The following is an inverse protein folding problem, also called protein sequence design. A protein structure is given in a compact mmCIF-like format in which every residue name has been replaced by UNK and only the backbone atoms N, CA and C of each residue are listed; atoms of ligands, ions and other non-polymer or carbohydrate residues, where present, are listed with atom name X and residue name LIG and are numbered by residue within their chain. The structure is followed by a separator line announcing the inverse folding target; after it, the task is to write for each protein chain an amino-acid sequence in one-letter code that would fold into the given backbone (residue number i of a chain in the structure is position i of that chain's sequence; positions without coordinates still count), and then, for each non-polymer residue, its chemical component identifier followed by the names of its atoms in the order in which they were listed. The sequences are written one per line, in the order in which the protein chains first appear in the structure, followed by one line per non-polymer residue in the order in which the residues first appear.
data_IF_061140534957
#
_entry.id   IF_061140534957
#
_cell.length_a   1.000
_cell.length_b   1.000
_cell.length_c   1.000
_cell.angle_alpha   90.00
_cell.angle_beta   90.00
_cell.angle_gamma   90.00
#
_symmetry.space_group_name_H-M   'P 1'
#
loop_
_entity.id
_entity.type
_entity.pdbx_description
1 polymer ?
#
# COMPACT_ATOMS: atom_id res chain seq x y z
N UNK A 1 18.73 5.55 -27.35
CA UNK A 1 18.47 4.57 -25.87
C UNK A 1 19.21 5.23 -25.07
N UNK A 2 18.32 6.03 -24.57
CA UNK A 2 19.43 6.84 -23.12
C UNK A 2 19.56 5.53 -21.53
N UNK A 3 20.47 6.00 -20.87
CA UNK A 3 20.53 5.13 -20.00
C UNK A 3 19.50 5.00 -19.14
N UNK A 4 18.10 6.44 -18.56
CA UNK A 4 16.81 6.15 -18.06
C UNK A 4 16.09 5.24 -18.62
N UNK A 5 16.57 5.47 -20.01
CA UNK A 5 15.39 4.52 -20.88
C UNK A 5 15.84 2.37 -21.23
N UNK A 6 17.20 2.13 -20.68
CA UNK A 6 17.70 0.93 -20.43
C UNK A 6 17.72 0.25 -19.22
N UNK A 7 17.65 1.54 -18.32
CA UNK A 7 18.16 1.02 -16.96
C UNK A 7 17.24 1.31 -15.87
N UNK A 8 16.67 2.68 -16.08
CA UNK A 8 15.99 3.53 -14.85
C UNK A 8 14.61 3.10 -15.07
N UNK A 9 13.78 2.91 -15.94
CA UNK A 9 12.70 2.91 -16.10
C UNK A 9 12.47 1.28 -15.97
N UNK A 10 13.02 0.37 -16.66
CA UNK A 10 12.89 -0.72 -16.57
C UNK A 10 13.07 -1.37 -14.78
N UNK A 11 14.03 -0.90 -14.44
CA UNK A 11 14.29 -1.12 -13.17
C UNK A 11 13.65 -0.72 -12.06
N UNK A 12 12.51 0.42 -11.84
CA UNK A 12 11.62 0.71 -11.27
C UNK A 12 10.51 0.29 -11.52
N UNK A 13 10.22 -0.05 -12.72
CA UNK A 13 8.94 -1.55 -12.86
C UNK A 13 9.28 -2.38 -11.78
N UNK A 14 10.44 -3.02 -12.40
CA UNK A 14 10.49 -4.51 -11.38
C UNK A 14 10.90 -4.32 -10.10
N UNK A 15 11.70 -3.42 -9.83
CA UNK A 15 11.80 -3.33 -8.20
C UNK A 15 10.74 -2.61 -7.17
N UNK A 16 9.88 -2.17 -8.46
CA UNK A 16 8.46 -2.14 -7.50
C UNK A 16 7.49 -2.80 -7.50
N UNK A 17 7.54 -3.79 -8.74
CA UNK A 17 6.59 -5.10 -8.59
C UNK A 17 7.42 -5.83 -7.21
N UNK A 18 8.84 -6.09 -7.42
CA UNK A 18 9.21 -6.96 -6.41
C UNK A 18 9.40 -6.70 -4.81
N UNK A 19 9.15 -5.42 -4.48
CA UNK A 19 8.70 -5.21 -3.50
C UNK A 19 6.69 -4.99 -3.00
N UNK A 20 6.07 -4.75 -3.96
CA UNK A 20 4.13 -5.42 -3.63
C UNK A 20 4.34 -6.63 -3.42
N UNK A 21 5.51 -7.31 -3.93
CA UNK A 21 4.90 -9.01 -3.54
C UNK A 21 5.68 -9.66 -2.67
N UNK A 22 7.23 -9.18 -2.13
CA UNK A 22 7.58 -9.02 -0.79
C UNK A 22 6.84 -8.51 0.24
N UNK A 23 5.98 -7.32 0.14
CA UNK A 23 5.02 -6.94 1.08
C UNK A 23 3.94 -7.59 1.34
N UNK A 24 2.92 -8.17 0.00
CA UNK A 24 1.96 -8.89 0.12
C UNK A 24 2.17 -10.08 0.96
N UNK A 25 3.42 -10.43 0.67
CA UNK A 25 3.65 -12.23 1.30
C UNK A 25 4.06 -12.08 3.00
N UNK A 26 4.09 -11.13 3.05
CA UNK A 26 4.87 -10.71 4.11
C UNK A 26 3.66 -10.40 5.33
N UNK A 27 2.23 -10.42 4.19
CA UNK A 27 1.40 -8.97 5.42
C UNK A 27 0.52 -10.40 5.82
N UNK A 28 0.19 -10.47 6.81
CA UNK A 28 -0.77 -11.57 7.73
C UNK A 28 -2.00 -12.05 7.56
N UNK A 29 -2.59 -13.18 7.02
CA UNK A 29 -4.00 -13.56 6.76
C UNK A 29 -5.02 -12.63 8.08
N UNK A 30 -5.80 -11.83 7.38
CA UNK A 30 -6.01 -11.60 8.40
C UNK A 30 -7.82 -11.99 8.58
N UNK A 31 -8.50 -12.72 9.93
CA UNK A 31 -9.26 -13.65 9.84
C UNK A 31 -10.10 -13.23 10.94
N UNK A 32 -11.24 -13.83 11.63
CA UNK A 32 -12.34 -13.15 12.58
C UNK A 32 -12.80 -11.87 12.28
N UNK A 33 -12.96 -11.50 14.13
CA UNK A 33 -13.52 -10.07 13.79
C UNK A 33 -13.02 -9.17 13.50
N UNK A 34 -12.87 -7.41 14.02
CA UNK A 34 -11.97 -6.69 13.62
C UNK A 34 -11.22 -6.51 14.62
N UNK A 35 -11.29 -6.55 15.66
CA UNK A 35 -10.91 -7.08 16.90
C UNK A 35 -9.47 -7.89 17.29
N UNK A 36 -10.17 -9.39 16.36
CA UNK A 36 -8.49 -10.40 16.18
C UNK A 36 -7.81 -9.71 15.02
N UNK A 37 -8.45 -9.15 13.74
CA UNK A 37 -7.19 -8.73 13.14
C UNK A 37 -6.88 -7.20 13.29
N UNK A 38 -7.22 -6.45 14.07
CA UNK A 38 -6.22 -5.77 14.82
C UNK A 38 -5.37 -5.68 15.32
N UNK A 39 -5.57 -6.96 16.65
CA UNK A 39 -4.47 -7.73 17.35
C UNK A 39 -3.43 -8.29 16.19
N UNK A 40 -4.03 -9.26 15.30
CA UNK A 40 -3.08 -9.41 14.51
C UNK A 40 -2.01 -8.73 13.87
N UNK A 41 -2.46 -7.38 13.27
CA UNK A 41 -1.92 -6.56 12.84
C UNK A 41 -0.65 -6.20 13.72
N UNK A 42 -1.38 -5.49 14.75
CA UNK A 42 -0.36 -4.91 16.02
C UNK A 42 0.44 -5.50 16.92
N UNK A 43 0.76 -6.98 16.44
CA UNK A 43 1.61 -8.12 16.87
C UNK A 43 2.62 -8.39 15.38
N UNK A 44 2.34 -7.94 14.82
CA UNK A 44 3.02 -8.62 13.14
C UNK A 44 4.24 -8.17 13.09
N UNK A 45 5.64 -8.39 13.30
CA UNK A 45 6.89 -8.27 13.56
C UNK A 45 7.22 -7.90 11.99
N UNK A 46 6.84 -8.07 10.94
CA UNK A 46 6.76 -7.80 9.59
C UNK A 46 6.36 -6.14 9.40
N UNK A 47 6.01 -5.52 10.28
CA UNK A 47 5.05 -4.49 9.98
C UNK A 47 5.51 -3.04 8.99
N UNK A 48 7.02 -2.76 9.57
CA UNK A 48 8.05 -2.75 9.10
C UNK A 48 7.97 -2.56 7.58
N UNK A 49 8.73 -3.59 7.26
CA UNK A 49 8.87 -4.03 6.05
C UNK A 49 7.57 -3.94 5.20
N UNK A 50 6.56 -4.45 5.49
CA UNK A 50 5.66 -4.46 5.03
C UNK A 50 4.86 -3.20 3.94
N UNK A 51 5.05 -2.01 5.37
CA UNK A 51 4.70 -0.55 4.96
C UNK A 51 5.57 0.32 3.90
N UNK A 52 6.90 0.09 4.46
CA UNK A 52 7.82 0.57 3.83
C UNK A 52 7.77 -0.26 2.10
N UNK A 53 7.92 -1.49 1.57
CA UNK A 53 7.55 -2.26 0.45
C UNK A 53 6.43 -1.55 0.17
N UNK A 54 5.34 -1.73 0.58
CA UNK A 54 3.83 -0.85 -0.30
C UNK A 54 4.55 0.91 -0.86
N UNK A 55 4.91 1.62 0.40
CA UNK A 55 4.97 3.01 0.32
C UNK A 55 6.16 3.22 -0.96
N UNK A 56 6.99 2.41 -1.17
CA UNK A 56 7.92 2.95 -2.16
C UNK A 56 7.79 1.67 -3.45
N UNK A 57 7.27 0.84 -3.38
CA UNK A 57 6.36 -0.18 -4.73
C UNK A 57 5.91 0.17 -5.69
N UNK A 58 4.64 1.50 -5.33
CA UNK A 58 3.80 2.17 -6.25
C UNK A 58 4.68 3.20 -6.54
N UNK A 59 5.00 4.45 -6.15
CA UNK A 59 6.28 5.19 -7.04
C UNK A 59 6.82 4.93 -8.38
N UNK A 60 7.94 3.56 -7.38
CA UNK A 60 8.87 3.09 -8.69
C UNK A 60 7.91 2.44 -9.48
N UNK A 61 6.86 1.56 -9.42
CA UNK A 61 6.24 0.94 -10.44
C UNK A 61 5.18 1.73 -11.59
N UNK A 62 4.65 3.15 -10.74
CA UNK A 62 4.24 3.84 -11.74
C UNK A 62 5.41 4.95 -13.13
N UNK A 63 6.63 4.82 -11.94
CA UNK A 63 8.03 5.80 -12.85
C UNK A 63 8.24 4.79 -14.19
N UNK A 64 8.28 3.71 -13.72
CA UNK A 64 8.70 2.39 -14.47
C UNK A 64 7.69 2.37 -15.68
N UNK A 65 6.34 2.38 -15.38
CA UNK A 65 5.10 2.17 -16.57
C UNK A 65 4.79 3.37 -17.22
N UNK A 66 5.22 4.42 -16.94
CA UNK A 66 5.08 6.06 -17.53
C UNK A 66 6.02 5.92 -18.08
N UNK A 67 7.76 5.51 -17.77
CA UNK A 67 8.74 5.89 -18.94
C UNK A 67 8.61 4.64 -19.81
N UNK A 68 7.76 3.42 -19.53
CA UNK A 68 7.81 2.81 -20.73
C UNK A 68 7.17 2.76 -21.68
N UNK A 69 5.84 4.02 -21.26
CA UNK A 69 5.11 4.27 -22.14
C UNK A 69 5.44 5.42 -23.27
N UNK A 70 5.77 5.92 -22.66
CA UNK A 70 7.03 6.86 -23.62
C UNK A 70 7.91 6.28 -24.58
N UNK A 71 8.39 5.10 -24.27
CA UNK A 71 9.29 3.94 -24.89
C UNK A 71 8.43 3.37 -25.77
N UNK A 72 7.04 3.33 -25.85
CA UNK A 72 6.37 2.19 -26.97
C UNK A 72 5.42 2.78 -27.34
N UNK A 73 5.41 4.21 -27.16
CA UNK A 73 4.36 5.19 -27.94
C UNK A 73 4.86 5.21 -29.70
N UNK A 74 3.55 4.49 -30.28
CA UNK A 74 3.47 4.49 -32.14
C UNK A 74 4.10 3.26 -32.50
N UNK A 75 4.51 1.97 -31.30
CA UNK A 75 5.01 0.75 -31.85
C UNK A 75 4.42 -0.23 -31.01
N UNK A 76 4.74 -1.40 -31.84
CA UNK A 76 4.26 -2.71 -31.19
C UNK A 76 4.43 -3.01 -29.61
N UNK A 77 3.52 -2.73 -28.54
CA UNK A 77 3.63 -3.40 -27.15
C UNK A 77 3.01 -1.90 -26.14
N UNK A 78 2.36 -0.46 -27.22
CA UNK A 78 1.70 0.67 -26.59
C UNK A 78 0.37 0.12 -25.80
N UNK A 79 -0.23 -0.60 -25.90
CA UNK A 79 -1.45 -1.42 -25.60
C UNK A 79 -1.66 -1.75 -23.92
N UNK A 80 -0.40 -2.83 -23.95
CA UNK A 80 0.01 -3.63 -22.84
C UNK A 80 0.77 -2.65 -21.63
N UNK A 81 1.53 -1.66 -22.07
CA UNK A 81 1.96 -0.53 -21.30
C UNK A 81 0.69 0.20 -20.78
N UNK A 82 -0.38 0.77 -21.45
CA UNK A 82 -1.19 1.33 -21.53
C UNK A 82 -2.26 1.11 -20.68
N UNK A 83 -2.54 -0.38 -20.83
CA UNK A 83 -2.84 -1.34 -19.70
C UNK A 83 -2.87 -1.42 -18.53
N UNK A 84 -1.14 -1.44 -18.81
CA UNK A 84 -0.70 -1.54 -17.26
C UNK A 84 -0.25 -0.05 -16.68
N UNK A 85 -0.51 0.83 -17.17
CA UNK A 85 -0.58 2.12 -16.48
C UNK A 85 -2.01 2.61 -15.67
N UNK A 86 -3.34 1.65 -16.68
CA UNK A 86 -4.40 1.85 -16.36
C UNK A 86 -4.41 1.41 -14.62
N UNK A 87 -4.23 -0.66 -15.05
CA UNK A 87 -3.98 -0.82 -14.26
C UNK A 87 -3.59 -0.96 -12.55
N UNK A 88 -1.94 0.03 -13.37
CA UNK A 88 -1.19 0.48 -11.96
C UNK A 88 -1.58 1.75 -10.98
N UNK A 89 -1.88 2.32 -11.84
CA UNK A 89 -3.05 3.63 -11.18
C UNK A 89 -4.12 3.00 -10.56
N UNK A 90 -5.12 2.52 -11.22
CA UNK A 90 -6.18 2.19 -9.88
C UNK A 90 -5.61 1.38 -8.95
N UNK A 91 -4.47 0.29 -8.75
CA UNK A 91 -3.90 -0.01 -7.87
C UNK A 91 -3.69 0.51 -6.66
N UNK A 92 -2.87 2.15 -7.23
CA UNK A 92 -2.11 2.80 -6.31
C UNK A 92 -3.39 3.36 -5.52
N UNK A 93 -4.24 4.17 -6.51
CA UNK A 93 -5.68 4.88 -5.74
C UNK A 93 -6.03 3.97 -4.53
N UNK A 94 -6.34 2.67 -5.03
CA UNK A 94 -7.32 1.58 -4.06
C UNK A 94 -6.69 1.70 -2.71
N UNK A 95 -5.42 1.36 -3.21
CA UNK A 95 -3.78 1.57 -1.95
C UNK A 95 -4.27 3.14 -0.86
N UNK A 96 -4.09 3.74 -1.71
CA UNK A 96 -4.26 5.50 -0.87
C UNK A 96 -5.31 5.38 -0.15
N UNK A 97 -6.55 5.11 -1.05
CA UNK A 97 -8.22 5.11 0.14
C UNK A 97 -7.24 4.19 1.16
N UNK A 98 -7.46 3.19 1.34
CA UNK A 98 -7.46 1.79 2.27
C UNK A 98 -5.65 2.76 3.02
N UNK A 99 -5.09 3.23 2.87
CA UNK A 99 -3.93 4.34 3.94
C UNK A 99 -4.44 5.15 4.38
N UNK A 100 -5.54 5.62 3.84
CA UNK A 100 -6.39 7.15 4.62
C UNK A 100 -7.20 6.62 5.43
N UNK A 101 -7.90 5.50 4.89
CA UNK A 101 -8.68 4.97 5.99
C UNK A 101 -8.22 4.41 7.36
N UNK A 102 -6.59 3.67 7.36
CA UNK A 102 -6.24 3.20 8.19
C UNK A 102 -5.81 4.35 8.91
N UNK A 103 -5.15 5.48 8.20
CA UNK A 103 -4.32 6.56 9.12
C UNK A 103 -5.65 7.46 10.08
N UNK A 104 -6.81 7.91 9.44
CA UNK A 104 -7.99 8.33 10.13
C UNK A 104 -8.57 7.85 11.31
N UNK A 105 -8.51 5.81 11.13
CA UNK A 105 -8.94 5.50 12.30
C UNK A 105 -7.85 5.39 13.55
N UNK A 106 -6.65 5.59 13.02
CA UNK A 106 -5.56 5.22 14.02
C UNK A 106 -5.66 6.51 14.94
N UNK A 107 -5.61 7.96 13.75
CA UNK A 107 -6.02 9.51 14.48
C UNK A 107 -7.34 9.43 15.23
N UNK A 108 -7.99 8.69 14.83
CA UNK A 108 -9.32 9.12 15.61
C UNK A 108 -9.32 8.13 17.22
N UNK A 109 -8.95 6.86 16.95
CA UNK A 109 -8.29 6.32 18.12
C UNK A 109 -7.40 6.90 19.58
N UNK A 110 -6.46 7.48 18.73
CA UNK A 110 -5.44 8.37 19.80
C UNK A 110 -5.81 9.45 20.38
N UNK A 111 -7.23 10.73 19.86
CA UNK A 111 -8.13 11.05 20.10
C UNK A 111 -9.02 10.74 21.25
N UNK A 112 -9.21 9.69 20.96
CA UNK A 112 -10.36 8.58 21.69
C UNK A 112 -9.30 8.89 23.44
N UNK A 113 -7.72 7.96 23.03
CA UNK A 113 -7.46 8.36 24.23
C UNK A 113 -7.18 9.27 25.08
N UNK A 114 -6.89 10.05 24.14
CA UNK A 114 -6.51 11.82 24.71
C UNK A 114 -7.60 12.61 25.32
N UNK A 115 -8.88 12.23 24.81
CA UNK A 115 -10.39 12.98 25.29
C UNK A 115 -10.78 11.53 26.72
N UNK A 116 -10.50 10.34 27.15
CA UNK A 116 -11.33 9.64 27.55
C UNK A 116 -10.84 10.10 28.93
N UNK A 117 -11.39 9.61 30.04
CA UNK A 117 -11.19 9.57 31.59
C UNK A 117 -9.98 8.43 31.31
N UNK A 118 -9.13 8.26 32.68
CA UNK A 118 -8.15 7.52 32.88
C UNK A 118 -9.11 5.84 33.06
N UNK A 119 -10.42 6.11 33.58
CA UNK A 119 -11.39 4.73 33.69
C UNK A 119 -11.60 4.46 32.59
N UNK A 120 -11.83 4.83 31.61
CA UNK A 120 -12.89 4.05 30.55
C UNK A 120 -12.29 4.04 28.96
N UNK A 121 -11.08 4.27 29.28
CA UNK A 121 -9.83 4.00 27.76
C UNK A 121 -10.15 2.77 27.43
N UNK A 122 -10.48 1.44 27.83
CA UNK A 122 -10.24 -0.11 27.48
C UNK A 122 -12.19 0.19 26.69
N UNK A 123 -13.01 0.65 27.37
CA UNK A 123 -14.35 0.41 27.09
C UNK A 123 -14.71 1.13 25.86
N UNK A 124 -14.03 2.34 25.25
CA UNK A 124 -14.25 3.34 23.68
C UNK A 124 -13.89 1.74 22.82
N UNK A 125 -13.07 1.78 22.77
CA UNK A 125 -12.23 1.08 22.12
C UNK A 125 -12.56 -0.07 21.36
N UNK A 126 -13.16 -1.05 22.12
CA UNK A 126 -14.02 -2.06 22.14
C UNK A 126 -15.43 -1.71 21.10
N UNK A 127 -16.31 -1.20 22.08
CA UNK A 127 -17.60 -0.85 20.61
C UNK A 127 -17.15 -0.14 18.96
N UNK A 128 -15.90 -0.25 19.10
CA UNK A 128 -15.75 0.65 17.79
C UNK A 128 -15.02 -0.06 16.33
N UNK A 129 -15.00 -1.22 17.02
CA UNK A 129 -13.75 -2.56 16.31
C UNK A 129 -14.72 -3.38 16.21
N UNK A 130 -16.12 -3.55 16.83
CA UNK A 130 -16.95 -4.82 17.04
C UNK A 130 -17.91 -4.76 16.07
N UNK A 131 -18.23 -3.35 15.53
CA UNK A 131 -19.39 -3.56 14.03
C UNK A 131 -19.10 -3.76 12.76
#
# INVERSE_FOLDING_TARGET
MTFSQRIVFPGCLLLGAVLTIVAGTLHPDLRGDGAAQLTTIAQCEAWRAIHWGFLFSFPLALTGLVGLARLHAGIPGENAVRAGLIVGTFAYTAWMVIVAFMAGAGWSLAQSFVAADPGMTATRAVFLFDM
#
